data_IF_606313882454
#
_entry.id   IF_606313882454
#
_cell.length_a   1.000
_cell.length_b   1.000
_cell.length_c   1.000
_cell.angle_alpha   90.00
_cell.angle_beta   90.00
_cell.angle_gamma   90.00
#
_symmetry.space_group_name_H-M   'P 1'
#
loop_
_entity.id
_entity.type
_entity.pdbx_description
1 polymer ?
#
# COMPACT_ATOMS: atom_id res chain seq x y z
N UNK A 1 26.74 -0.27 5.22
CA UNK A 1 25.58 -1.16 5.20
C UNK A 1 24.16 -0.55 5.90
N UNK A 2 23.01 -0.17 5.41
CA UNK A 2 22.15 0.68 5.48
C UNK A 2 21.29 -0.51 6.19
N UNK A 3 21.31 -1.20 7.63
CA UNK A 3 20.27 -1.83 8.28
C UNK A 3 19.46 -0.74 8.51
N UNK A 4 18.01 -0.90 7.80
CA UNK A 4 16.67 -0.43 8.53
C UNK A 4 15.26 -1.19 9.36
N UNK A 5 14.78 -0.81 9.95
CA UNK A 5 13.76 -1.35 10.17
C UNK A 5 12.81 -1.79 9.56
N UNK A 6 11.90 -2.50 9.17
CA UNK A 6 10.49 -2.87 8.89
C UNK A 6 9.58 -3.19 9.40
N UNK A 7 8.34 -3.28 9.39
CA UNK A 7 7.34 -3.21 9.80
C UNK A 7 5.98 -4.02 8.82
N UNK A 8 5.08 -5.03 9.43
CA UNK A 8 4.18 -5.61 8.67
C UNK A 8 2.60 -5.60 9.33
N UNK A 9 1.69 -5.90 9.29
CA UNK A 9 0.39 -5.79 9.52
C UNK A 9 -0.15 -7.27 9.24
N UNK A 10 -0.63 -7.90 10.02
CA UNK A 10 -1.17 -9.45 9.83
C UNK A 10 -2.66 -9.32 9.48
N UNK A 11 -3.46 -10.40 8.56
CA UNK A 11 -4.55 -10.89 9.02
C UNK A 11 -4.59 -11.69 10.31
N UNK A 12 -5.59 -11.60 10.95
CA UNK A 12 -5.81 -12.89 12.31
C UNK A 12 -5.78 -14.03 11.99
N UNK A 13 -5.21 -14.66 12.41
CA UNK A 13 -5.31 -16.32 12.55
C UNK A 13 -4.42 -16.79 14.08
N UNK A 14 -4.71 -18.10 14.41
CA UNK A 14 -3.81 -18.83 15.59
C UNK A 14 -2.28 -18.11 15.43
N UNK A 15 -1.93 -18.33 14.34
CA UNK A 15 0.14 -18.21 14.48
C UNK A 15 0.16 -16.78 13.87
N UNK A 16 -0.90 -15.97 13.64
CA UNK A 16 -0.40 -14.29 12.93
C UNK A 16 -1.75 -13.37 14.09
N UNK A 17 -0.79 -13.36 15.76
CA UNK A 17 -1.36 -12.49 16.67
C UNK A 17 -1.30 -10.60 16.49
N UNK A 18 -0.63 -10.43 15.39
CA UNK A 18 -0.54 -9.12 15.56
C UNK A 18 0.56 -8.20 14.44
N UNK A 19 0.64 -6.98 14.83
CA UNK A 19 2.13 -6.57 14.11
C UNK A 19 3.54 -6.72 14.39
N UNK A 20 4.53 -7.35 13.28
CA UNK A 20 5.53 -7.34 13.57
C UNK A 20 6.58 -6.81 13.11
N UNK A 21 7.96 -6.08 13.59
CA UNK A 21 8.92 -5.75 13.00
C UNK A 21 10.18 -6.80 12.47
N UNK A 22 10.56 -6.38 11.60
CA UNK A 22 12.00 -6.83 11.12
C UNK A 22 13.21 -5.78 10.58
N UNK A 23 14.43 -6.49 10.29
CA UNK A 23 15.19 -5.55 9.70
C UNK A 23 15.97 -6.39 8.37
N UNK A 24 15.84 -5.40 7.66
CA UNK A 24 16.57 -5.42 6.36
C UNK A 24 17.39 -4.78 5.86
N UNK A 25 18.45 -5.51 5.23
CA UNK A 25 19.79 -4.64 4.76
C UNK A 25 19.40 -4.39 3.30
N UNK A 26 19.37 -3.14 3.29
CA UNK A 26 18.83 -2.56 1.60
C UNK A 26 19.93 -3.01 0.70
N UNK A 27 21.16 -3.60 1.23
CA UNK A 27 22.28 -3.50 -0.31
C UNK A 27 21.90 -5.17 -0.48
N UNK A 28 22.29 -5.71 0.53
CA UNK A 28 21.99 -7.21 0.52
C UNK A 28 20.67 -7.98 0.07
N UNK A 29 19.67 -7.21 0.90
CA UNK A 29 18.23 -7.91 0.76
C UNK A 29 18.18 -8.69 1.94
N UNK A 30 19.34 -8.96 2.73
CA UNK A 30 18.92 -10.12 3.91
C UNK A 30 17.68 -9.32 4.90
N UNK A 31 17.49 -10.35 5.27
CA UNK A 31 15.90 -10.28 6.52
C UNK A 31 16.09 -10.80 7.42
N UNK A 32 15.88 -10.59 9.05
CA UNK A 32 16.40 -10.72 10.26
C UNK A 32 15.11 -11.08 10.13
N UNK A 33 15.08 -12.36 11.44
CA UNK A 33 14.17 -12.89 12.30
C UNK A 33 12.86 -11.71 12.40
N UNK A 34 11.29 -11.91 12.42
CA UNK A 34 10.58 -10.98 12.65
C UNK A 34 10.29 -11.30 14.22
N UNK A 35 10.37 -10.19 15.07
CA UNK A 35 10.09 -10.19 16.10
C UNK A 35 8.36 -9.48 16.24
N UNK A 36 7.49 -9.91 17.20
CA UNK A 36 6.28 -9.49 17.05
C UNK A 36 5.97 -7.83 18.29
N UNK A 37 5.57 -7.20 17.83
CA UNK A 37 6.07 -5.94 19.10
C UNK A 37 4.34 -5.36 19.08
N UNK A 38 3.18 -5.54 18.75
CA UNK A 38 2.39 -5.43 18.86
C UNK A 38 1.06 -6.58 18.71
N UNK A 39 0.51 -7.41 19.81
CA UNK A 39 -0.50 -8.35 20.10
C UNK A 39 -1.71 -8.15 20.11
N UNK A 40 -2.52 -7.80 18.44
CA UNK A 40 -3.76 -7.24 18.86
C UNK A 40 -3.92 -7.83 17.08
N UNK A 41 -5.81 -8.22 17.27
CA UNK A 41 -6.13 -8.69 16.05
C UNK A 41 -5.87 -7.76 14.71
N UNK A 42 -6.43 -8.38 13.46
CA UNK A 42 -6.69 -7.63 12.04
C UNK A 42 -5.14 -6.16 11.60
N UNK A 43 -4.48 -6.61 12.35
CA UNK A 43 -3.17 -5.01 12.23
C UNK A 43 -2.75 -5.05 10.74
N UNK A 44 -3.53 -5.46 9.83
CA UNK A 44 -3.44 -6.03 8.56
C UNK A 44 -3.03 -4.84 7.82
N UNK A 45 -2.36 -3.61 7.90
CA UNK A 45 -1.51 -2.30 7.16
C UNK A 45 -0.72 -1.98 8.70
N UNK A 46 0.38 -0.96 8.24
CA UNK A 46 1.38 -0.52 8.83
C UNK A 46 1.22 0.93 7.79
N UNK A 47 1.81 2.07 8.50
CA UNK A 47 2.44 3.26 8.32
C UNK A 47 3.26 3.62 8.62
N UNK A 48 5.12 3.75 8.84
CA UNK A 48 5.72 4.91 9.65
C UNK A 48 5.92 5.81 8.93
N UNK A 49 6.26 6.86 10.36
CA UNK A 49 6.22 8.48 10.02
C UNK A 49 7.57 9.20 11.27
N UNK A 50 8.55 9.38 10.91
CA UNK A 50 9.29 10.19 11.93
C UNK A 50 9.27 9.35 13.66
N UNK A 51 9.65 7.82 13.57
CA UNK A 51 9.29 7.19 14.64
C UNK A 51 8.18 7.24 15.25
N UNK A 52 7.46 7.09 14.51
CA UNK A 52 5.72 6.87 14.55
C UNK A 52 5.54 5.70 13.74
N UNK A 53 4.82 4.32 14.24
CA UNK A 53 4.43 3.58 13.92
C UNK A 53 2.91 3.48 14.05
N UNK A 54 1.46 3.90 12.59
CA UNK A 54 0.59 3.32 13.02
C UNK A 54 0.31 2.41 12.41
N UNK A 55 -0.68 1.41 13.01
CA UNK A 55 -0.95 0.07 12.64
C UNK A 55 -2.83 0.06 12.48
N UNK A 56 -3.36 -0.67 11.79
CA UNK A 56 -4.64 -0.87 12.36
C UNK A 56 -5.27 -1.80 12.94
N UNK A 57 -6.40 -1.92 14.02
CA UNK A 57 -6.82 -2.64 15.28
C UNK A 57 -7.65 -2.90 15.31
N UNK A 58 -8.34 -3.43 16.19
CA UNK A 58 -9.57 -4.08 16.23
C UNK A 58 -9.30 -4.73 17.56
N UNK A 59 -10.87 -4.63 18.56
CA UNK A 59 -10.80 -4.97 19.97
C UNK A 59 -12.18 -4.50 20.31
N UNK A 60 -12.55 -6.04 20.87
CA UNK A 60 -13.81 -5.61 21.70
C UNK A 60 -15.19 -5.12 20.49
N UNK A 61 -15.06 -5.54 19.32
CA UNK A 61 -16.43 -5.48 18.39
C UNK A 61 -16.09 -4.25 17.59
N UNK A 62 -14.68 -3.34 18.31
CA UNK A 62 -14.63 -1.80 17.82
C UNK A 62 -13.38 -2.13 16.71
N UNK A 63 -13.02 -0.99 15.43
CA UNK A 63 -11.93 -0.93 15.12
C UNK A 63 -11.33 0.40 14.54
N UNK A 64 -9.75 0.63 14.29
CA UNK A 64 -9.31 1.34 14.00
C UNK A 64 -7.81 1.56 14.08
N UNK A 65 -7.45 2.04 14.71
CA UNK A 65 -5.89 2.58 14.62
C UNK A 65 -4.77 2.36 16.06
N UNK A 66 -3.99 2.12 16.08
CA UNK A 66 -2.94 2.04 17.50
C UNK A 66 -2.03 2.48 16.83
N UNK A 67 -1.46 3.85 17.39
CA UNK A 67 -0.05 4.43 17.84
C UNK A 67 0.87 3.55 18.33
N UNK A 68 2.30 3.62 17.78
CA UNK A 68 3.49 3.31 18.81
C UNK A 68 4.80 4.39 18.36
N UNK A 69 5.27 4.44 19.25
CA UNK A 69 6.51 5.21 19.32
C UNK A 69 7.60 4.16 18.89
N UNK A 70 8.30 4.41 18.03
CA UNK A 70 9.81 3.31 17.33
C UNK A 70 10.84 4.23 17.86
N UNK A 71 10.83 5.34 18.49
CA UNK A 71 12.27 5.92 18.77
C UNK A 71 13.15 5.31 19.75
N UNK A 72 12.57 4.20 20.81
CA UNK A 72 13.31 3.79 21.25
C UNK A 72 13.89 2.21 21.07
N UNK A 73 14.62 0.84 21.85
CA UNK A 73 15.03 0.15 21.27
C UNK A 73 13.78 -0.50 20.71
N UNK A 74 12.76 -0.61 22.26
CA UNK A 74 11.40 -1.80 21.94
C UNK A 74 10.38 -0.79 21.71
N UNK A 75 9.53 -0.93 20.59
CA UNK A 75 8.34 0.16 20.08
C UNK A 75 7.33 -0.26 21.94
N UNK A 76 7.04 1.08 21.53
CA UNK A 76 5.91 1.31 23.02
C UNK A 76 4.39 2.16 22.38
N UNK A 77 3.23 1.22 22.72
CA UNK A 77 2.35 2.09 22.21
C UNK A 77 1.94 3.14 23.38
N UNK A 78 1.20 3.73 22.01
CA UNK A 78 1.15 5.88 23.09
C UNK A 78 -0.12 5.80 23.01
N UNK A 79 -1.23 5.52 21.73
CA UNK A 79 -2.82 5.75 21.51
C UNK A 79 -3.35 4.80 21.04
N UNK A 80 -4.91 4.67 21.14
CA UNK A 80 -5.35 3.92 20.22
C UNK A 80 -6.32 4.21 20.16
N UNK A 81 -7.68 4.51 18.85
CA UNK A 81 -8.72 5.43 18.69
C UNK A 81 -9.65 3.92 17.59
N UNK A 82 -10.41 3.63 18.04
CA UNK A 82 -11.58 2.62 17.61
C UNK A 82 -12.80 3.27 17.42
N UNK A 83 -12.82 4.11 16.31
CA UNK A 83 -13.64 4.86 15.53
C UNK A 83 -14.81 4.23 14.22
N UNK A 84 -14.86 3.03 14.20
CA UNK A 84 -14.58 2.27 13.16
C UNK A 84 -15.27 0.64 13.17
N UNK A 85 -16.20 0.38 12.82
CA UNK A 85 -17.19 -0.68 13.18
C UNK A 85 -15.72 -1.95 12.21
N UNK A 86 -15.52 -1.83 10.92
CA UNK A 86 -14.71 -2.68 10.08
C UNK A 86 -13.25 -2.16 10.40
N UNK A 87 -12.53 -3.19 10.17
CA UNK A 87 -10.69 -2.46 9.96
C UNK A 87 -10.21 -2.00 8.73
N UNK A 88 -9.77 -0.77 8.87
CA UNK A 88 -9.36 -0.04 7.57
C UNK A 88 -8.27 -1.04 6.83
N UNK A 89 -7.99 -0.93 5.62
CA UNK A 89 -7.11 -1.63 4.48
C UNK A 89 -6.09 -0.77 3.60
N UNK A 90 -5.96 0.46 4.23
CA UNK A 90 -4.72 1.18 3.69
C UNK A 90 -4.73 2.11 5.05
N UNK A 91 -3.30 2.46 5.13
CA UNK A 91 -2.68 3.59 6.01
C UNK A 91 -1.82 4.32 5.81
N UNK A 92 -1.75 5.76 5.69
CA UNK A 92 -0.44 6.36 4.82
C UNK A 92 -0.44 7.84 6.19
N UNK A 93 0.86 8.33 6.23
CA UNK A 93 1.19 9.61 6.45
C UNK A 93 1.39 10.80 5.28
N UNK A 94 0.71 11.99 5.68
CA UNK A 94 1.16 13.29 4.97
C UNK A 94 0.79 14.09 5.35
N UNK A 95 1.86 15.28 5.16
CA UNK A 95 2.17 16.31 6.08
C UNK A 95 1.86 17.05 7.69
N UNK A 96 2.60 15.52 8.18
CA UNK A 96 2.32 15.06 9.62
C UNK A 96 0.76 14.66 10.45
N UNK A 97 -0.41 14.14 9.39
CA UNK A 97 -1.65 13.64 9.42
C UNK A 97 -1.22 12.26 9.26
N UNK A 98 -2.31 11.38 10.01
CA UNK A 98 -2.33 10.04 9.04
C UNK A 98 -4.05 10.01 8.77
N UNK A 99 -3.57 9.04 7.94
CA UNK A 99 -4.72 9.03 6.94
C UNK A 99 -5.51 7.46 6.69
N UNK A 100 -6.52 7.00 6.70
CA UNK A 100 -6.96 5.72 7.16
C UNK A 100 -8.14 5.43 5.41
N UNK A 101 -7.88 4.64 5.09
CA UNK A 101 -8.87 4.15 4.13
C UNK A 101 -9.68 3.01 4.38
N UNK A 102 -11.08 2.90 4.81
CA UNK A 102 -11.69 1.78 5.13
C UNK A 102 -12.85 1.07 3.66
N UNK A 103 -12.74 0.34 3.77
CA UNK A 103 -13.14 -0.70 2.59
C UNK A 103 -14.63 -1.21 2.93
N UNK A 104 -15.17 -1.01 3.86
CA UNK A 104 -16.43 -2.03 4.43
C UNK A 104 -17.06 -0.89 5.15
N UNK A 105 -16.58 0.10 5.87
CA UNK A 105 -17.27 1.09 6.74
C UNK A 105 -16.82 2.43 5.19
N UNK A 106 -16.84 2.45 4.56
CA UNK A 106 -16.59 3.47 3.29
C UNK A 106 -16.61 4.42 3.55
N UNK A 107 -15.13 4.80 3.98
CA UNK A 107 -14.68 6.18 4.73
C UNK A 107 -13.24 6.47 4.36
N UNK A 108 -13.05 7.78 4.66
CA UNK A 108 -11.44 7.73 4.51
C UNK A 108 -11.33 8.84 6.02
N UNK A 109 -10.67 8.19 7.45
CA UNK A 109 -11.06 9.00 8.62
C UNK A 109 -9.04 9.79 8.48
N UNK A 110 -9.18 10.78 9.20
CA UNK A 110 -7.65 11.85 8.97
C UNK A 110 -7.72 12.39 10.44
N UNK A 111 -6.55 11.55 11.11
CA UNK A 111 -5.80 11.85 12.54
C UNK A 111 -4.69 13.06 12.69
N UNK A 112 -4.93 13.80 13.41
CA UNK A 112 -3.92 14.56 14.15
C UNK A 112 -3.28 14.16 15.13
N UNK A 113 -1.59 14.06 14.80
CA UNK A 113 -0.75 13.69 16.33
C UNK A 113 -0.53 14.77 16.96
N UNK A 114 -0.87 14.87 18.11
CA UNK A 114 0.34 15.74 19.17
C UNK A 114 0.64 15.32 20.71
N UNK A 115 2.02 14.95 20.72
CA UNK A 115 2.44 14.53 22.39
C UNK A 115 2.17 13.01 22.28
N UNK A 116 1.65 12.67 21.10
CA UNK A 116 1.71 10.77 21.05
C UNK A 116 0.04 10.44 21.10
N UNK A 117 -0.92 11.67 20.99
CA UNK A 117 -2.44 11.22 21.25
C UNK A 117 -2.53 11.78 19.55
N UNK A 118 -3.55 10.52 19.48
CA UNK A 118 -4.72 10.65 18.32
C UNK A 118 -5.57 11.41 18.25
N UNK A 119 -6.50 12.50 17.51
CA UNK A 119 -7.50 13.45 17.37
C UNK A 119 -7.98 12.86 15.99
N UNK A 120 -9.01 12.38 16.51
CA UNK A 120 -10.11 12.35 14.36
C UNK A 120 -10.19 14.12 14.18
N UNK A 121 -9.61 14.07 13.07
CA UNK A 121 -10.25 15.75 12.59
C UNK A 121 -10.80 15.48 11.38
N UNK A 122 -11.30 14.73 10.64
CA UNK A 122 -11.89 14.48 9.86
C UNK A 122 -12.66 12.87 9.50
N UNK A 123 -13.83 13.39 8.84
CA UNK A 123 -14.15 11.75 8.29
C UNK A 123 -14.87 12.02 7.26
N UNK A 124 -14.07 11.49 6.03
CA UNK A 124 -14.81 11.39 4.04
C UNK A 124 -15.50 10.32 4.83
N UNK A 125 -17.28 10.19 4.52
CA UNK A 125 -17.66 9.55 4.07
C UNK A 125 -18.15 9.12 2.83
N UNK A 126 -17.91 8.11 2.13
CA UNK A 126 -18.57 7.53 1.12
C UNK A 126 -20.15 6.79 0.81
N UNK A 127 -19.86 5.83 0.73
CA UNK A 127 -20.56 5.12 1.29
C UNK A 127 -20.64 3.78 2.24
N UNK A 128 -21.63 3.05 3.01
CA UNK A 128 -21.02 2.03 3.11
C UNK A 128 -20.67 0.97 2.27
N UNK A 129 -19.39 -0.51 2.17
CA UNK A 129 -19.50 -1.19 1.26
C UNK A 129 -18.60 -0.39 0.01
N UNK A 130 -18.43 0.96 -0.03
CA UNK A 130 -18.28 2.15 -1.35
C UNK A 130 -16.77 1.21 -1.90
N UNK A 131 -15.79 0.40 -0.72
CA UNK A 131 -14.39 0.27 -1.23
C UNK A 131 -13.28 1.21 -1.27
N UNK A 132 -13.44 2.00 -0.24
CA UNK A 132 -12.46 3.23 -0.01
C UNK A 132 -11.17 2.14 0.10
N UNK A 133 -10.27 1.82 -0.79
CA UNK A 133 -9.14 1.13 -0.82
C UNK A 133 -7.31 1.73 -0.75
N UNK A 134 -7.57 3.34 -1.56
CA UNK A 134 -6.34 3.74 -0.59
C UNK A 134 -6.66 5.36 -0.59
N UNK A 135 -5.24 6.45 -0.38
CA UNK A 135 -5.38 7.73 0.04
C UNK A 135 -4.18 7.76 -0.93
N UNK A 136 -4.47 8.83 -2.01
CA UNK A 136 -3.31 8.94 -2.92
C UNK A 136 -3.13 10.70 -2.93
N UNK A 137 -2.30 11.05 -2.85
CA UNK A 137 -2.13 12.84 -2.47
C UNK A 137 -1.39 13.41 -4.48
N UNK A 138 -2.68 14.71 -4.49
CA UNK A 138 -1.77 15.17 -6.21
C UNK A 138 -1.97 16.60 -5.47
N UNK A 139 -0.70 17.14 -4.46
CA UNK A 139 -0.76 18.73 -4.53
C UNK A 139 -1.62 18.77 -3.19
N UNK A 140 -2.64 19.78 -3.18
CA UNK A 140 -3.66 19.92 -2.69
C UNK A 140 -5.11 18.83 -2.66
N UNK A 141 -4.87 17.90 -3.45
CA UNK A 141 -5.74 17.51 -3.79
C UNK A 141 -5.86 16.22 -3.05
N UNK A 142 -6.52 15.09 -3.06
CA UNK A 142 -6.47 13.72 -2.44
C UNK A 142 -7.92 13.20 -3.52
N UNK A 143 -6.85 11.72 -3.75
CA UNK A 143 -8.11 10.88 -4.53
C UNK A 143 -8.07 9.54 -3.60
N UNK A 144 -9.24 9.26 -3.81
CA UNK A 144 -10.16 7.80 -2.79
C UNK A 144 -10.21 6.67 -3.72
N UNK A 145 -9.49 5.67 -4.66
CA UNK A 145 -10.18 4.75 -5.26
C UNK A 145 -11.30 4.21 -4.65
N UNK A 146 -12.39 3.84 -4.90
CA UNK A 146 -13.80 3.30 -4.68
C UNK A 146 -13.92 1.90 -4.98
N UNK A 147 -13.29 0.76 -4.77
CA UNK A 147 -13.81 -0.29 -5.73
C UNK A 147 -14.60 -0.88 -5.90
N UNK A 148 -15.53 -0.85 -5.21
CA UNK A 148 -16.86 -1.49 -5.48
C UNK A 148 -17.94 -0.49 -6.24
N UNK A 149 -17.61 0.58 -6.27
CA UNK A 149 -18.14 1.74 -6.81
C UNK A 149 -17.70 2.07 -8.26
N UNK A 150 -16.62 1.25 -9.01
CA UNK A 150 -15.73 2.09 -10.25
C UNK A 150 -15.55 3.03 -10.69
N UNK A 151 -14.97 3.91 -8.89
CA UNK A 151 -14.70 5.14 -9.16
C UNK A 151 -13.75 5.36 -8.06
N UNK A 152 -12.87 6.66 -8.38
CA UNK A 152 -11.90 7.28 -8.09
C UNK A 152 -12.80 8.75 -7.52
N UNK A 153 -12.36 9.18 -6.10
CA UNK A 153 -13.00 10.33 -5.77
C UNK A 153 -11.53 11.33 -5.78
N UNK A 154 -12.41 12.42 -5.94
CA UNK A 154 -11.48 13.56 -5.70
C UNK A 154 -12.01 14.73 -4.76
N UNK A 155 -10.86 14.76 -3.71
CA UNK A 155 -11.35 15.53 -2.36
C UNK A 155 -10.14 17.02 -2.43
N UNK A 156 -10.73 17.65 -1.74
CA UNK A 156 -9.89 18.96 -1.86
C UNK A 156 -9.34 19.33 -0.73
N UNK A 157 -8.42 19.29 0.26
CA UNK A 157 -7.89 19.28 1.08
C UNK A 157 -7.78 20.93 1.72
N UNK A 158 -7.94 21.45 0.88
CA UNK A 158 -7.58 23.29 1.44
C UNK A 158 -9.02 23.92 1.89
N UNK A 159 -9.88 23.31 1.52
CA UNK A 159 -11.42 23.36 1.40
C UNK A 159 -12.52 22.41 2.36
N UNK A 160 -11.64 21.74 3.49
CA UNK A 160 -12.39 20.74 4.45
C UNK A 160 -12.74 19.60 3.82
N UNK A 161 -11.93 19.09 2.85
CA UNK A 161 -12.04 18.42 2.04
C UNK A 161 -13.13 18.20 1.23
N UNK A 162 -13.84 19.08 0.57
CA UNK A 162 -14.90 19.48 -0.14
C UNK A 162 -14.68 18.16 -1.73
N UNK A 163 -15.57 16.96 -1.79
CA UNK A 163 -15.39 16.85 -3.28
C UNK A 163 -15.47 17.68 -4.08
N UNK A 164 -14.63 17.90 -5.21
CA UNK A 164 -14.22 18.35 -6.57
C UNK A 164 -14.19 17.33 -7.40
N UNK A 165 -14.01 16.29 -7.34
CA UNK A 165 -14.10 15.31 -9.11
C UNK A 165 -14.68 14.39 -8.46
N UNK A 166 -14.72 13.55 -9.96
CA UNK A 166 -14.28 11.76 -9.83
C UNK A 166 -13.68 11.72 -11.27
N UNK A 167 -12.79 10.16 -11.05
CA UNK A 167 -13.15 9.45 -12.27
C UNK A 167 -14.09 8.31 -12.65
N UNK A 168 -14.96 8.14 -13.68
CA UNK A 168 -15.64 6.60 -13.96
C UNK A 168 -14.99 6.03 -14.73
N UNK A 169 -15.32 4.44 -14.26
CA UNK A 169 -14.69 3.13 -14.78
C UNK A 169 -15.86 2.79 -14.98
N UNK A 170 -15.68 1.53 -16.24
CA UNK A 170 -16.87 1.20 -16.78
C UNK A 170 -16.96 -0.21 -15.53
N UNK A 171 -18.25 -0.96 -15.51
CA UNK A 171 -18.68 -1.62 -14.55
C UNK A 171 -18.30 -2.60 -14.37
N UNK A 172 -18.00 -3.19 -13.02
CA UNK A 172 -16.82 -4.85 -12.85
C UNK A 172 -14.88 -4.09 -12.79
N UNK A 173 -14.71 -2.32 -13.14
CA UNK A 173 -13.15 -2.17 -12.93
C UNK A 173 -12.72 -3.01 -11.83
N UNK A 174 -13.31 -2.32 -10.69
CA UNK A 174 -12.66 -1.91 -9.26
C UNK A 174 -11.29 -1.42 -9.18
N UNK A 175 -11.30 -0.08 -9.40
CA UNK A 175 -9.97 0.87 -8.94
C UNK A 175 -9.69 0.59 -7.96
N UNK A 176 -8.16 0.13 -7.14
CA UNK A 176 -7.78 -0.08 -6.46
C UNK A 176 -6.72 0.74 -5.83
N UNK A 177 -5.42 0.95 -6.57
CA UNK A 177 -3.96 1.36 -6.17
C UNK A 177 -3.65 2.27 -7.00
N UNK A 178 -3.18 2.88 -6.71
CA UNK A 178 -2.51 4.35 -7.82
C UNK A 178 -1.23 4.80 -7.44
N UNK A 179 -0.49 5.12 -8.29
CA UNK A 179 1.31 6.01 -7.82
C UNK A 179 1.09 7.08 -9.00
N UNK A 180 1.56 8.56 -8.75
CA UNK A 180 1.97 9.51 -9.25
C UNK A 180 3.35 9.67 -9.29
N UNK A 181 3.75 10.22 -10.48
CA UNK A 181 4.99 10.47 -10.86
C UNK A 181 5.30 11.85 -9.95
N UNK A 182 6.70 12.13 -9.64
CA UNK A 182 6.85 13.30 -8.83
C UNK A 182 6.73 14.73 -9.09
N UNK A 183 6.47 14.59 -10.29
CA UNK A 183 6.03 16.30 -11.11
C UNK A 183 4.23 16.30 -11.44
N UNK A 184 3.98 14.80 -10.87
CA UNK A 184 2.37 14.62 -10.76
C UNK A 184 1.97 15.11 -12.06
N UNK A 185 3.11 14.52 -12.88
CA UNK A 185 1.72 15.07 -14.32
C UNK A 185 1.29 13.43 -15.13
N UNK A 186 1.88 12.26 -14.47
CA UNK A 186 1.55 10.71 -14.74
C UNK A 186 0.84 10.29 -13.67
N UNK A 187 -0.23 9.56 -13.78
CA UNK A 187 -0.54 8.88 -12.90
C UNK A 187 -0.96 7.49 -13.36
N UNK A 188 -0.31 6.84 -12.93
CA UNK A 188 -0.90 5.11 -13.00
C UNK A 188 -1.49 4.33 -12.10
N UNK A 189 -2.78 3.72 -12.51
CA UNK A 189 -4.01 3.15 -11.44
C UNK A 189 -3.91 2.03 -12.01
N UNK A 190 -4.02 1.13 -11.41
CA UNK A 190 -4.46 -0.70 -11.51
C UNK A 190 -5.78 -1.15 -10.94
N UNK A 191 -6.72 -1.95 -11.69
CA UNK A 191 -7.90 -2.39 -11.12
C UNK A 191 -7.55 -3.76 -10.70
N UNK A 192 -8.41 -4.21 -9.52
CA UNK A 192 -8.42 -5.77 -9.03
C UNK A 192 -9.40 -6.38 -9.38
N UNK A 193 -10.27 -6.16 -9.96
CA UNK A 193 -11.36 -7.02 -10.67
C UNK A 193 -10.66 -7.17 -11.75
N UNK A 194 -10.69 -5.97 -12.61
CA UNK A 194 -10.61 -6.20 -14.74
C UNK A 194 -9.05 -6.42 -14.44
N UNK A 195 -8.25 -6.26 -13.56
CA UNK A 195 -6.42 -6.57 -13.47
C UNK A 195 -6.31 -5.79 -14.61
N UNK A 196 -6.56 -4.67 -14.91
CA UNK A 196 -5.87 -3.09 -15.31
C UNK A 196 -5.31 -2.40 -15.45
N UNK A 197 -3.95 -2.15 -16.24
CA UNK A 197 -3.11 -0.44 -15.72
C UNK A 197 -3.65 0.39 -16.31
N UNK A 198 -4.08 1.38 -15.84
CA UNK A 198 -4.36 2.69 -16.78
C UNK A 198 -3.35 3.65 -16.51
N UNK A 199 -3.15 4.32 -17.80
CA UNK A 199 -2.19 5.10 -17.79
C UNK A 199 -2.71 6.64 -17.91
N UNK A 200 -2.50 7.81 -16.95
CA UNK A 200 -3.35 9.09 -17.12
C UNK A 200 -2.18 10.24 -17.23
N UNK A 201 -2.48 11.20 -18.19
CA UNK A 201 -1.63 12.43 -18.65
C UNK A 201 -2.58 13.02 -17.31
N UNK A 202 -1.91 14.19 -16.67
CA UNK A 202 -2.14 15.21 -15.37
C UNK A 202 -1.95 16.22 -15.70
N UNK A 203 -3.51 17.11 -15.34
CA UNK A 203 -2.94 18.44 -15.29
C UNK A 203 -4.08 19.24 -14.72
N UNK A 204 -3.35 19.49 -13.04
CA UNK A 204 -4.25 19.41 -12.40
C UNK A 204 -5.65 18.57 -11.63
N UNK A 205 -6.85 18.97 -12.14
CA UNK A 205 -7.96 18.06 -12.08
C UNK A 205 -8.78 17.97 -13.14
N UNK A 206 -7.84 17.71 -14.37
CA UNK A 206 -7.62 16.91 -15.66
C UNK A 206 -6.81 15.73 -15.49
N UNK A 207 -7.61 14.92 -15.80
CA UNK A 207 -7.09 13.19 -15.99
C UNK A 207 -7.52 12.94 -17.49
N UNK A 208 -6.39 12.85 -18.50
CA UNK A 208 -6.52 12.21 -19.83
C UNK A 208 -6.49 11.11 -19.90
N UNK A 209 -7.09 9.63 -19.63
CA UNK A 209 -6.78 8.71 -20.04
C UNK A 209 -5.57 8.52 -21.62
N UNK A 210 -4.83 8.06 -21.13
CA UNK A 210 -3.82 7.84 -22.46
C UNK A 210 -3.74 6.21 -22.98
N UNK A 211 -3.38 5.43 -21.91
CA UNK A 211 -3.50 3.72 -22.19
C UNK A 211 -4.20 3.27 -21.21
N UNK A 212 -4.62 1.77 -21.92
CA UNK A 212 -4.95 0.76 -20.65
C UNK A 212 -4.66 -0.82 -21.13
N UNK A 213 -3.79 -1.23 -20.50
CA UNK A 213 -2.89 -2.16 -20.92
C UNK A 213 -3.95 -3.78 -19.83
N UNK A 214 -3.29 -5.12 -20.28
CA UNK A 214 -3.61 -5.92 -19.14
C UNK A 214 -2.77 -6.42 -18.60
N UNK A 215 -2.93 -6.63 -17.42
CA UNK A 215 -1.82 -6.77 -16.30
C UNK A 215 -1.64 -8.26 -15.71
N UNK A 216 -2.34 -9.32 -16.32
CA UNK A 216 -2.52 -10.59 -16.20
C UNK A 216 -1.00 -10.97 -17.00
N UNK A 217 -0.38 -12.49 -16.79
CA UNK A 217 0.11 -13.07 -17.52
C UNK A 217 -1.27 -14.06 -18.84
N UNK A 218 -0.37 -13.79 -20.17
CA UNK A 218 -1.46 -14.41 -21.23
C UNK A 218 -1.70 -15.52 -20.72
N UNK A 219 -1.26 -16.41 -20.70
CA UNK A 219 -1.42 -17.82 -20.25
C UNK A 219 -2.31 -18.20 -18.70
N UNK A 220 -2.38 -17.15 -18.06
CA UNK A 220 -3.56 -17.36 -16.60
C UNK A 220 -4.66 -17.08 -17.33
N UNK A 221 -5.40 -18.53 -16.50
CA UNK A 221 -6.93 -18.15 -17.29
C UNK A 221 -7.42 -17.81 -15.72
N UNK A 222 -7.02 -18.10 -14.60
CA UNK A 222 -7.73 -17.58 -12.92
C UNK A 222 -7.97 -16.27 -12.44
N UNK A 223 -8.46 -16.33 -11.55
CA UNK A 223 -9.23 -14.99 -11.09
C UNK A 223 -7.68 -14.27 -10.69
N UNK A 224 -7.23 -12.78 -11.67
CA UNK A 224 -6.02 -12.61 -10.95
C UNK A 224 -5.47 -11.72 -9.78
N UNK A 225 -6.83 -10.89 -9.15
CA UNK A 225 -6.92 -10.04 -8.32
C UNK A 225 -5.69 -8.93 -8.17
N UNK A 226 -5.37 -7.75 -9.05
CA UNK A 226 -4.26 -7.58 -8.61
C UNK A 226 -4.13 -6.53 -7.37
N UNK A 227 -3.33 -6.24 -7.20
CA UNK A 227 -3.46 -6.12 -5.97
C UNK A 227 -2.37 -4.10 -5.69
N UNK A 228 -0.85 -4.57 -5.05
CA UNK A 228 -0.35 -3.32 -4.95
C UNK A 228 0.35 -2.83 -6.15
N UNK A 229 0.81 -1.48 -6.81
CA UNK A 229 1.70 -0.72 -7.69
C UNK A 229 2.39 0.33 -6.39
N UNK A 230 3.61 -0.11 -7.69
CA UNK A 230 4.77 0.64 -6.95
C UNK A 230 5.78 0.99 -8.21
N UNK A 231 6.47 2.17 -8.03
CA UNK A 231 7.24 3.15 -9.21
C UNK A 231 8.17 3.19 -8.61
N UNK A 232 9.60 2.78 -9.49
CA UNK A 232 10.56 3.06 -9.19
C UNK A 232 11.51 4.51 -8.49
N UNK A 233 12.31 4.71 -7.85
CA UNK A 233 12.87 5.89 -7.30
C UNK A 233 13.06 6.75 -8.78
N UNK A 234 13.59 6.29 -9.82
CA UNK A 234 13.79 6.97 -11.06
C UNK A 234 12.76 7.18 -11.74
N UNK A 235 11.66 7.06 -11.45
CA UNK A 235 10.06 6.62 -12.44
C UNK A 235 10.61 5.74 -13.47
N UNK A 236 11.64 5.07 -13.82
CA UNK A 236 11.37 4.05 -15.03
C UNK A 236 10.46 3.19 -15.04
N UNK A 237 10.01 2.42 -14.07
CA UNK A 237 9.69 1.23 -13.84
C UNK A 237 8.54 0.99 -12.36
N UNK A 238 7.24 0.42 -12.91
CA UNK A 238 6.14 -0.02 -12.20
C UNK A 238 6.53 -1.27 -11.75
N UNK A 239 6.26 -1.83 -10.81
CA UNK A 239 6.01 -3.20 -10.03
C UNK A 239 4.55 -3.33 -9.64
N UNK A 240 4.11 -4.31 -9.97
CA UNK A 240 2.68 -4.66 -10.06
C UNK A 240 2.26 -6.56 -9.19
N UNK A 241 1.95 -6.18 -7.91
CA UNK A 241 1.98 -7.88 -7.63
C UNK A 241 0.57 -8.46 -7.90
N UNK A 242 0.16 -9.35 -7.98
CA UNK A 242 -1.12 -10.68 -8.58
C UNK A 242 -1.01 -11.64 -7.64
N UNK A 243 -2.33 -11.19 -6.83
CA UNK A 243 -2.74 -12.06 -6.44
C UNK A 243 -2.73 -13.77 -6.62
N UNK A 244 -3.63 -14.16 -7.24
CA UNK A 244 -4.36 -14.87 -8.30
C UNK A 244 -3.42 -15.95 -8.86
N UNK A 245 -2.39 -15.44 -9.54
CA UNK A 245 -1.33 -15.76 -10.12
C UNK A 245 -0.09 -15.89 -8.92
N UNK A 246 0.05 -15.73 -8.22
CA UNK A 246 1.01 -15.45 -7.48
C UNK A 246 2.41 -15.23 -8.03
N UNK A 247 2.31 -13.78 -8.46
CA UNK A 247 2.81 -12.99 -9.94
C UNK A 247 3.11 -11.35 -9.13
N UNK A 248 4.49 -11.37 -10.03
CA UNK A 248 4.72 -9.81 -9.81
C UNK A 248 4.94 -9.80 -11.64
N UNK A 249 4.10 -8.74 -12.14
CA UNK A 249 4.30 -7.79 -13.35
C UNK A 249 5.14 -6.40 -13.38
N UNK A 250 5.81 -6.29 -14.52
CA UNK A 250 6.95 -5.59 -14.35
C UNK A 250 6.89 -4.71 -15.77
N UNK A 251 6.80 -3.38 -15.55
CA UNK A 251 6.50 -2.50 -16.73
C UNK A 251 7.48 -1.32 -17.08
N UNK A 252 8.36 -1.05 -18.05
CA UNK A 252 8.49 0.07 -18.07
C UNK A 252 7.90 1.17 -18.67
N UNK A 253 8.25 2.35 -17.97
CA UNK A 253 7.50 3.63 -17.75
C UNK A 253 8.05 4.58 -18.38
N UNK A 254 7.83 5.85 -18.64
CA UNK A 254 8.53 7.22 -19.33
C UNK A 254 8.90 7.83 -20.63
N UNK A 255 8.06 6.33 -21.35
CA UNK A 255 7.63 6.61 -22.78
C UNK A 255 6.28 6.70 -23.13
N UNK A 256 5.64 6.91 -24.40
CA UNK A 256 3.94 6.91 -25.14
C UNK A 256 3.24 6.31 -24.19
N UNK A 257 3.63 4.15 -23.76
CA UNK A 257 2.51 3.93 -23.12
C UNK A 257 3.59 3.16 -22.66
N UNK A 258 3.38 2.23 -20.89
CA UNK A 258 3.99 1.75 -20.79
C UNK A 258 4.14 0.30 -21.30
N UNK A 259 5.49 -0.43 -20.98
CA UNK A 259 6.00 -1.33 -21.77
C UNK A 259 6.03 -2.86 -21.00
N UNK A 260 5.73 -3.71 -21.08
CA UNK A 260 5.57 -5.00 -19.85
C UNK A 260 6.82 -5.43 -20.68
N UNK A 261 7.63 -5.42 -19.21
CA UNK A 261 8.98 -5.92 -19.39
C UNK A 261 9.05 -7.91 -18.73
N UNK A 262 8.58 -7.91 -17.95
CA UNK A 262 8.44 -9.31 -17.25
C UNK A 262 7.26 -9.75 -16.40
N UNK A 263 6.88 -10.96 -16.27
CA UNK A 263 5.78 -11.77 -15.12
C UNK A 263 7.32 -12.77 -14.16
N UNK A 264 7.46 -12.48 -13.27
CA UNK A 264 8.26 -13.03 -12.37
C UNK A 264 7.11 -13.63 -11.11
N UNK A 265 7.00 -15.22 -10.61
CA UNK A 265 6.62 -15.35 -9.58
C UNK A 265 7.41 -14.82 -8.03
N UNK A 266 6.17 -14.41 -7.44
CA UNK A 266 6.87 -13.55 -5.96
C UNK A 266 7.25 -14.31 -4.90
N UNK A 267 7.40 -15.77 -5.69
CA UNK A 267 7.95 -17.15 -5.00
C UNK A 267 7.06 -16.92 -3.53
N UNK A 268 5.23 -17.25 -3.72
CA UNK A 268 5.04 -17.49 -2.61
C UNK A 268 3.78 -17.21 -3.43
N UNK A 269 2.53 -17.19 -2.45
CA UNK A 269 1.18 -17.61 -2.82
C UNK A 269 0.50 -16.28 -2.24
N UNK A 270 -0.27 -15.08 -2.79
CA UNK A 270 -1.03 -14.25 -2.52
C UNK A 270 0.02 -12.98 -1.98
N UNK A 271 0.74 -12.69 -3.30
CA UNK A 271 1.46 -10.87 -3.24
C UNK A 271 0.67 -9.97 -2.67
N UNK A 272 0.05 -9.69 -1.84
CA UNK A 272 -0.57 -8.98 -1.30
C UNK A 272 -0.33 -7.23 -1.15
N UNK A 273 1.09 -7.05 -0.99
CA UNK A 273 1.40 -5.83 -0.88
C UNK A 273 3.38 -6.04 -1.46
N UNK A 274 3.39 -4.86 -1.72
CA UNK A 274 5.28 -4.28 -2.55
C UNK A 274 5.89 -3.66 -1.73
N UNK A 275 6.97 -3.44 -1.71
CA UNK A 275 7.86 -2.33 -1.22
C UNK A 275 9.04 -2.45 -1.85
N UNK A 276 9.55 -0.83 -2.33
CA UNK A 276 10.54 -0.46 -2.89
C UNK A 276 11.59 -0.19 -1.58
N UNK A 277 12.73 -0.89 -1.28
CA UNK A 277 14.01 -0.69 -0.39
C UNK A 277 14.06 0.64 -0.90
N UNK A 278 14.27 2.01 0.44
CA UNK A 278 15.48 3.06 -0.24
C UNK A 278 16.79 2.78 -0.90
N UNK A 279 17.41 3.50 -2.09
CA UNK A 279 17.87 3.37 -2.76
C UNK A 279 17.63 2.61 -3.99
N UNK A 280 16.28 1.55 -4.09
CA UNK A 280 15.84 1.21 -5.20
C UNK A 280 16.58 -0.42 -6.01
N UNK A 281 17.32 -1.23 -4.90
CA UNK A 281 18.04 -2.04 -5.22
C UNK A 281 17.02 -3.55 -4.93
N UNK A 282 16.25 -3.12 -3.81
CA UNK A 282 15.53 -4.27 -3.27
C UNK A 282 13.90 -4.52 -3.27
N UNK A 283 13.33 -5.24 -3.58
CA UNK A 283 12.24 -5.17 -4.24
C UNK A 283 11.14 -6.28 -2.77
N UNK A 284 10.52 -6.04 -1.86
CA UNK A 284 9.64 -7.03 -1.30
C UNK A 284 8.50 -7.18 -1.84
N UNK A 285 7.95 -8.56 -1.41
CA UNK A 285 6.63 -9.01 -1.73
C UNK A 285 5.78 -9.73 -0.21
N UNK A 286 5.39 -9.40 0.25
CA UNK A 286 4.40 -10.25 1.31
C UNK A 286 3.33 -11.48 0.60
N UNK A 287 3.43 -12.02 0.68
CA UNK A 287 2.84 -13.35 0.39
C UNK A 287 2.33 -14.16 1.34
N UNK A 288 0.99 -13.13 1.43
CA UNK A 288 -0.07 -13.83 2.24
C UNK A 288 -0.14 -15.51 2.91
N UNK A 289 -0.09 -16.01 1.84
CA UNK A 289 -1.02 -17.26 1.83
C UNK A 289 0.13 -18.61 1.89
N UNK A 290 1.37 -17.94 1.94
CA UNK A 290 2.83 -18.71 2.24
C UNK A 290 3.38 -17.91 3.14
N UNK A 291 2.99 -17.31 4.12
CA UNK A 291 3.49 -16.52 5.28
C UNK A 291 4.78 -16.23 5.36
N UNK A 292 5.15 -15.30 4.41
CA UNK A 292 6.01 -15.11 3.73
C UNK A 292 6.47 -13.81 3.41
N UNK A 293 7.50 -13.06 3.61
CA UNK A 293 7.91 -11.89 2.88
C UNK A 293 8.97 -12.42 2.10
N UNK A 294 9.30 -12.01 1.12
CA UNK A 294 10.40 -12.73 -0.04
C UNK A 294 11.28 -10.99 -0.28
N UNK A 295 12.31 -11.02 0.19
CA UNK A 295 13.03 -10.03 -1.17
C UNK A 295 13.68 -10.26 -2.22
N UNK A 296 14.13 -9.39 -3.32
CA UNK A 296 14.62 -9.79 -4.51
C UNK A 296 16.00 -8.54 -4.75
N UNK A 297 16.74 -8.85 -5.65
CA UNK A 297 17.71 -8.37 -6.32
C UNK A 297 16.55 -7.54 -7.31
N UNK A 298 16.73 -6.34 -7.70
CA UNK A 298 16.46 -5.34 -8.88
C UNK A 298 17.50 -5.42 -9.36
N UNK A 299 17.62 -5.59 -11.23
CA UNK A 299 18.97 -5.41 -11.96
C UNK A 299 18.52 -4.23 -12.24
N UNK A 300 20.06 -3.71 -13.10
CA UNK A 300 19.99 -2.53 -13.70
C UNK A 300 19.17 -1.81 -14.53
N UNK A 301 17.98 -2.94 -15.60
CA UNK A 301 17.41 -2.38 -16.19
C UNK A 301 15.80 -2.46 -15.60
N UNK A 302 15.83 -2.57 -14.71
CA UNK A 302 14.34 -2.48 -13.53
C UNK A 302 13.58 -3.98 -13.35
N UNK A 303 14.25 -5.14 -13.58
CA UNK A 303 13.89 -6.32 -13.77
C UNK A 303 13.90 -6.95 -12.94
N UNK A 304 13.14 -8.25 -12.05
CA UNK A 304 13.34 -8.55 -10.58
C UNK A 304 14.24 -9.89 -10.76
N UNK A 305 15.44 -9.52 -10.25
CA UNK A 305 16.07 -10.35 -10.37
C UNK A 305 15.47 -11.57 -9.06
N UNK A 306 17.17 -12.50 -8.76
CA UNK A 306 16.85 -13.86 -7.84
C UNK A 306 16.52 -13.04 -6.34
N UNK A 307 15.31 -13.91 -5.97
CA UNK A 307 15.69 -13.89 -4.09
C UNK A 307 17.04 -13.83 -3.74
N UNK A 308 17.19 -13.03 -2.57
CA UNK A 308 17.91 -12.62 -1.77
C UNK A 308 17.96 -13.08 -0.29
N UNK A 309 16.56 -13.01 0.06
CA UNK A 309 16.33 -13.05 1.13
C UNK A 309 15.18 -13.62 1.17
N UNK A 310 14.50 -14.14 2.60
CA UNK A 310 12.63 -14.07 3.35
C UNK A 310 13.58 -14.32 4.80
N UNK A 311 11.91 -14.01 5.32
CA UNK A 311 11.35 -14.03 6.44
C UNK A 311 9.83 -14.48 6.55
N UNK A 312 9.63 -15.75 7.94
CA UNK A 312 8.21 -16.08 7.82
C UNK A 312 7.76 -15.14 9.07
N UNK A 313 5.86 -14.89 7.95
CA UNK A 313 5.71 -13.80 9.28
C UNK A 313 4.02 -14.43 8.50
N UNK A 314 3.10 -14.88 9.39
CA UNK A 314 1.95 -15.74 9.08
C UNK A 314 1.25 -14.79 8.58
N UNK A 315 0.08 -14.93 7.56
CA UNK A 315 -1.05 -13.84 7.35
C UNK A 315 -0.22 -12.32 6.80
N UNK A 316 1.02 -12.58 6.53
CA UNK A 316 1.47 -10.83 6.16
C UNK A 316 0.75 -9.93 5.28
N UNK A 317 0.41 -8.80 5.25
CA UNK A 317 -0.50 -7.84 4.56
C UNK A 317 0.47 -6.80 4.14
N UNK A 318 0.25 -5.57 4.62
CA UNK A 318 0.49 -4.44 4.51
C UNK A 318 1.65 -3.95 5.28
N UNK A 319 2.65 -3.59 4.20
CA UNK A 319 4.28 -3.69 4.93
C UNK A 319 4.92 -1.62 5.26
N UNK A 320 5.46 -1.40 5.73
CA UNK A 320 5.95 0.31 6.02
C UNK A 320 7.92 -0.25 6.38
N UNK A 321 8.42 0.26 6.22
CA UNK A 321 9.66 0.64 5.92
C UNK A 321 10.41 2.11 6.74
N UNK A 322 10.98 1.95 7.77
CA UNK A 322 11.74 3.14 8.24
C UNK A 322 12.47 3.75 7.33
N UNK A 323 12.09 5.06 6.54
CA UNK A 323 13.03 5.83 5.20
C UNK A 323 14.00 7.08 6.47
N UNK A 324 15.16 6.96 6.12
CA UNK A 324 15.49 8.18 6.79
C UNK A 324 15.43 9.63 6.49
N UNK A 325 15.36 10.06 7.35
CA UNK A 325 14.61 11.64 7.38
C UNK A 325 15.40 12.37 6.19
N UNK A 326 14.96 13.21 5.40
CA UNK A 326 15.93 13.67 4.62
C UNK A 326 16.20 15.11 5.01
#
# INVERSE_FOLDING_TARGET
MALIYGYVGTYTSPEAPGTYRFRLDTQSGALDAPELIYPQTNTKYAAWFQGLLATVTEKDGAAGVALLSTAGAEPSLLDTKLPEKTTACFLTWQDGLLYSANYHDGHVLIYTVKGGRLSLAHRLYVEDESGCHQVIFHGRWLLVPCLRRDQVLLFDREEEFRQVGVLEFPAGTGPRHGVFTKDHRRFYLVSETSNQLFTYRVDGLSFTLEDTQPILPPDFSGKGDTAAIRLSEDETTLYISIRGAGAIAVFRVGGECPALLQHVSSQGKEPWDLLLAPGGRILLAANRKSDEIVSFALEADGTVGPRVGSITVPQCVGMALETPSL
#
